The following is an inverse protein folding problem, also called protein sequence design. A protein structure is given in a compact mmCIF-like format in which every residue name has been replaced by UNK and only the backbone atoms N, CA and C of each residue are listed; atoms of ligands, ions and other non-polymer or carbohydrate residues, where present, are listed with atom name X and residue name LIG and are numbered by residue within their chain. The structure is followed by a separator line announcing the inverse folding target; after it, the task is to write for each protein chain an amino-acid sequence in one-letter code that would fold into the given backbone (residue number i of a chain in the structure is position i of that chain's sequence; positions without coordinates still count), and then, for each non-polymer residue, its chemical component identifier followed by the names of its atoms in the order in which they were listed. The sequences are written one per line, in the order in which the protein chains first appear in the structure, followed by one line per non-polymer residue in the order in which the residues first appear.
data_IF_175059277726
#
_entry.id   IF_175059277726
#
_cell.length_a   1.000
_cell.length_b   1.000
_cell.length_c   1.000
_cell.angle_alpha   90.00
_cell.angle_beta   90.00
_cell.angle_gamma   90.00
#
_symmetry.space_group_name_H-M   'P 1'
#
loop_
_entity.id
_entity.type
_entity.pdbx_description
1 polymer ?
#
# COMPACT_ATOMS: atom_id res chain seq x y z
N UNK A 1 14.40 11.02 -1.13
CA UNK A 1 13.40 10.21 -1.85
C UNK A 1 12.87 9.26 -1.35
N UNK A 2 11.41 9.33 -1.33
CA UNK A 2 10.23 8.34 -0.15
C UNK A 2 9.81 7.09 -0.39
N UNK A 3 10.58 6.08 0.30
CA UNK A 3 10.34 4.28 0.04
C UNK A 3 9.09 4.30 0.05
N UNK A 4 8.66 3.35 -1.36
CA UNK A 4 7.25 2.55 -0.92
C UNK A 4 7.32 0.87 -1.30
N UNK A 5 6.76 0.56 -0.83
CA UNK A 5 6.57 -0.57 -0.70
C UNK A 5 4.90 -0.95 -1.65
N UNK A 6 5.15 -1.74 -2.63
CA UNK A 6 4.00 -2.07 -3.35
C UNK A 6 3.58 -3.75 -3.16
N UNK A 7 2.74 -4.40 -2.70
CA UNK A 7 2.12 -5.49 -2.27
C UNK A 7 1.17 -6.17 -2.94
N UNK A 8 1.51 -6.45 -4.53
CA UNK A 8 0.45 -6.64 -5.21
C UNK A 8 0.56 -8.07 -6.45
N UNK A 9 -0.39 -9.17 -6.61
CA UNK A 9 0.26 -10.13 -6.74
C UNK A 9 0.09 -10.22 -8.35
N UNK A 10 -0.88 -8.96 -9.24
CA UNK A 10 -1.49 -9.08 -10.38
C UNK A 10 -0.23 -7.76 -11.27
N UNK A 11 0.85 -8.83 -12.01
CA UNK A 11 1.96 -8.22 -12.96
C UNK A 11 1.18 -6.72 -13.61
N UNK A 12 0.32 -6.99 -14.55
CA UNK A 12 -0.32 -5.94 -15.37
C UNK A 12 -0.43 -4.35 -13.95
N UNK A 13 -1.39 -4.84 -12.62
CA UNK A 13 -1.35 -3.90 -12.30
C UNK A 13 0.02 -3.10 -11.52
N UNK A 14 0.85 -3.78 -10.77
CA UNK A 14 2.39 -3.94 -10.71
C UNK A 14 2.97 -2.81 -11.70
N UNK A 15 2.79 -3.36 -13.12
CA UNK A 15 3.45 -2.22 -14.10
C UNK A 15 3.07 -0.81 -13.99
N UNK A 16 1.24 -0.96 -13.50
CA UNK A 16 0.68 0.56 -13.72
C UNK A 16 1.25 1.21 -12.93
N UNK A 17 1.30 0.64 -11.64
CA UNK A 17 1.55 1.41 -10.20
C UNK A 17 2.94 2.31 -10.22
N UNK A 18 3.98 0.99 -10.96
CA UNK A 18 5.14 1.71 -11.43
C UNK A 18 5.10 2.84 -12.11
N UNK A 19 4.78 2.69 -13.38
CA UNK A 19 4.44 3.88 -14.58
C UNK A 19 3.70 4.79 -13.75
N UNK A 20 2.44 5.13 -12.76
CA UNK A 20 2.18 6.29 -12.23
C UNK A 20 2.88 6.49 -11.32
N UNK A 21 3.85 5.69 -10.66
CA UNK A 21 4.00 6.86 -9.41
C UNK A 21 5.80 6.81 -9.32
N UNK A 22 6.43 6.15 -10.51
CA UNK A 22 7.58 6.31 -11.20
C UNK A 22 8.42 7.81 -11.39
N UNK A 23 9.28 8.29 -10.65
CA UNK A 23 9.47 9.45 -10.72
C UNK A 23 10.88 9.96 -9.48
N UNK A 24 11.31 11.27 -9.78
CA UNK A 24 12.31 11.44 -8.59
C UNK A 24 12.21 11.32 -7.76
N UNK A 25 10.65 11.67 -7.13
CA UNK A 25 10.51 11.54 -5.73
C UNK A 25 10.35 10.14 -4.73
N UNK A 26 10.17 9.14 -5.66
CA UNK A 26 9.67 8.04 -4.98
C UNK A 26 10.68 6.87 -5.74
N UNK A 27 10.99 5.74 -4.50
CA UNK A 27 11.64 4.47 -4.80
C UNK A 27 10.80 3.39 -4.27
N UNK A 28 10.66 3.22 -5.21
CA UNK A 28 8.97 1.94 -5.37
C UNK A 28 9.34 0.17 -5.51
N UNK A 29 9.59 -0.63 -4.72
CA UNK A 29 10.02 -2.09 -4.52
C UNK A 29 8.89 -2.72 -4.49
N UNK A 30 8.26 -3.85 -4.98
CA UNK A 30 7.65 -4.75 -5.18
C UNK A 30 7.74 -6.33 -4.14
N UNK A 31 6.44 -6.80 -4.28
CA UNK A 31 6.55 -8.27 -3.67
C UNK A 31 4.94 -8.46 -3.92
N UNK A 32 4.72 -9.89 -3.97
CA UNK A 32 3.47 -10.27 -4.74
C UNK A 32 2.98 -11.17 -3.72
N UNK A 33 2.86 -11.25 -2.25
CA UNK A 33 2.42 -11.65 -1.11
C UNK A 33 2.92 -11.12 0.10
N UNK A 34 1.92 -11.53 1.06
CA UNK A 34 1.90 -10.94 2.57
C UNK A 34 3.15 -11.34 3.08
N UNK A 35 3.62 -12.85 3.08
CA UNK A 35 4.42 -13.28 3.61
C UNK A 35 6.03 -12.56 3.25
N UNK A 36 6.55 -12.32 2.04
CA UNK A 36 7.20 -11.38 1.61
C UNK A 36 7.48 -10.16 1.70
N UNK A 37 6.38 -9.14 1.99
CA UNK A 37 6.17 -8.02 2.68
C UNK A 37 6.42 -7.99 4.07
N UNK A 38 5.85 -9.32 5.05
CA UNK A 38 6.94 -9.24 6.42
C UNK A 38 8.12 -9.29 5.96
N UNK A 39 8.41 -9.85 5.16
CA UNK A 39 10.32 -10.52 5.14
C UNK A 39 10.95 -8.80 4.73
N UNK A 40 10.58 -8.17 3.89
CA UNK A 40 10.62 -6.75 3.60
C UNK A 40 11.28 -5.74 4.66
N UNK A 41 9.36 -5.60 5.31
CA UNK A 41 9.51 -4.81 6.21
C UNK A 41 10.50 -5.12 7.17
N UNK A 42 10.76 -5.90 7.87
CA UNK A 42 11.78 -6.28 8.45
C UNK A 42 13.37 -5.79 8.74
N UNK A 43 13.66 -5.63 6.77
CA UNK A 43 15.21 -5.69 6.70
C UNK A 43 15.13 -4.43 6.70
N UNK A 44 13.87 -3.61 5.92
CA UNK A 44 14.20 -2.07 5.44
C UNK A 44 12.79 -1.58 5.92
N UNK A 45 12.17 -0.64 6.78
CA UNK A 45 11.07 -0.47 6.61
C UNK A 45 10.52 0.67 5.99
N UNK A 46 9.74 0.66 4.81
CA UNK A 46 9.32 1.60 3.98
C UNK A 46 8.56 3.06 4.31
N UNK A 47 8.37 4.01 3.65
CA UNK A 47 7.68 5.25 4.22
C UNK A 47 6.22 4.72 3.98
N UNK A 48 5.92 4.02 3.15
CA UNK A 48 4.69 3.50 2.63
C UNK A 48 4.38 2.37 2.07
N UNK A 49 3.39 1.52 2.36
CA UNK A 49 3.23 0.42 2.10
C UNK A 49 1.90 0.88 1.03
N UNK A 50 1.73 0.07 -0.34
CA UNK A 50 0.53 0.00 -0.85
C UNK A 50 0.24 -1.47 -1.25
N UNK A 51 -0.95 -1.35 -0.43
CA UNK A 51 -1.60 -3.29 -0.09
C UNK A 51 -2.82 -3.31 -0.68
N UNK A 52 -2.59 -4.53 -1.95
CA UNK A 52 -4.00 -5.30 -2.34
C UNK A 52 -4.64 -5.50 -1.40
N UNK A 53 -5.54 -6.12 -1.13
CA UNK A 53 -6.69 -6.56 -0.38
C UNK A 53 -6.82 -8.51 -0.80
N UNK A 54 -6.27 -8.48 -1.91
CA UNK A 54 -6.52 -10.01 -2.18
C UNK A 54 -5.35 -10.24 -2.93
N UNK A 55 -4.41 -11.23 -1.99
CA UNK A 55 -3.16 -11.48 -2.21
C UNK A 55 -3.09 -13.08 -2.30
N UNK A 56 -2.52 -14.20 -2.80
CA UNK A 56 -2.68 -15.63 -3.40
C UNK A 56 -2.22 -15.85 -1.71
N UNK A 57 -1.61 -15.67 -0.89
CA UNK A 57 -1.70 -16.40 0.94
C UNK A 57 -2.55 -15.26 1.54
N UNK A 58 -3.45 -14.54 1.31
CA UNK A 58 -4.28 -14.18 2.37
C UNK A 58 -5.09 -12.59 2.06
N UNK A 59 -5.58 -12.31 2.68
CA UNK A 59 -6.60 -10.96 3.23
C UNK A 59 -5.24 -9.70 3.40
N UNK A 60 -5.00 -8.73 3.00
CA UNK A 60 -4.40 -7.33 2.89
C UNK A 60 -4.98 -6.89 4.67
N UNK A 61 -6.04 -6.61 4.30
CA UNK A 61 -7.24 -5.96 5.13
C UNK A 61 -6.48 -6.72 7.14
N UNK A 62 -6.24 -7.75 6.63
CA UNK A 62 -5.71 -8.67 7.66
C UNK A 62 -4.17 -8.51 8.49
N UNK A 63 -3.44 -8.10 7.38
CA UNK A 63 -2.05 -7.64 7.76
C UNK A 63 -1.81 -6.43 8.19
N UNK A 64 -2.62 -5.32 7.87
CA UNK A 64 -2.61 -3.94 8.38
C UNK A 64 -2.22 -3.73 10.13
N UNK A 65 -3.06 -4.39 10.95
CA UNK A 65 -2.96 -4.17 12.52
C UNK A 65 -1.25 -4.96 12.78
N UNK A 66 -0.61 -6.03 12.07
CA UNK A 66 0.24 -6.17 12.20
C UNK A 66 1.75 -5.14 11.45
N UNK A 67 1.22 -4.49 10.80
CA UNK A 67 2.37 -3.56 9.94
C UNK A 67 2.19 -2.42 11.09
N UNK A 68 0.90 -2.12 11.42
CA UNK A 68 1.08 -0.69 12.53
C UNK A 68 1.19 -1.28 14.04
N UNK A 69 1.34 -2.09 14.69
CA UNK A 69 2.39 -2.74 15.71
C UNK A 69 3.42 -2.86 15.80
N UNK A 70 4.04 -3.46 14.54
CA UNK A 70 5.37 -3.98 14.78
C UNK A 70 6.05 -2.21 14.18
N UNK A 71 5.29 -1.70 13.18
CA UNK A 71 6.19 -0.43 12.01
C UNK A 71 5.17 0.62 12.39
N UNK A 72 4.56 1.54 13.33
CA UNK A 72 3.80 2.30 13.57
C UNK A 72 4.08 3.89 12.85
N UNK A 73 5.15 3.75 12.34
CA UNK A 73 5.63 4.89 11.16
C UNK A 73 5.65 4.94 9.93
N UNK A 74 5.28 3.47 9.49
CA UNK A 74 4.76 2.74 8.17
C UNK A 74 3.52 3.20 7.99
N UNK A 75 3.03 4.46 6.77
CA UNK A 75 2.03 4.53 6.31
C UNK A 75 1.27 3.22 5.52
N UNK A 76 -0.09 3.06 5.05
CA UNK A 76 -0.53 2.42 4.77
C UNK A 76 -2.08 2.73 4.07
N UNK A 77 -1.45 2.65 2.64
CA UNK A 77 -3.00 2.72 1.82
C UNK A 77 -3.09 1.40 1.16
N UNK A 78 -4.35 0.79 1.13
CA UNK A 78 -5.01 -0.02 0.71
C UNK A 78 -5.71 0.39 -0.64
N UNK A 79 -5.92 -0.94 -1.46
CA UNK A 79 -6.07 -0.58 -2.79
C UNK A 79 -7.10 -1.86 -2.87
N UNK A 80 -8.20 -2.03 -3.57
CA UNK A 80 -9.63 -2.92 -2.85
C UNK A 80 -10.13 -2.56 -4.09
N UNK A 81 -10.98 -3.64 -5.08
CA UNK A 81 -11.53 -2.93 -6.30
C UNK A 81 -12.92 -4.28 -5.83
N UNK A 82 -12.98 -5.14 -4.86
CA UNK A 82 -14.03 -6.11 -4.71
C UNK A 82 -14.95 -5.57 -4.02
N UNK A 83 -15.24 -4.28 -2.85
CA UNK A 83 -16.16 -4.16 -1.82
C UNK A 83 -15.44 -2.62 -1.24
N UNK A 84 -16.73 -1.59 -1.56
CA UNK A 84 -16.95 -0.86 -0.56
C UNK A 84 -16.68 -0.43 0.71
N UNK A 85 -17.25 -1.64 1.29
CA UNK A 85 -17.56 -1.91 2.81
C UNK A 85 -16.04 -2.28 4.12
N UNK A 86 -14.73 -2.59 2.52
CA UNK A 86 -13.84 -2.82 3.00
C UNK A 86 -12.74 -1.57 3.65
N UNK A 87 -13.33 -0.28 2.96
CA UNK A 87 -12.89 1.34 3.39
C UNK A 87 -12.79 1.29 4.45
N UNK A 88 -14.09 1.10 5.59
CA UNK A 88 -14.33 1.69 6.63
C UNK A 88 -13.51 0.22 7.76
N UNK A 89 -13.45 -0.51 7.49
CA UNK A 89 -12.72 -1.89 8.16
C UNK A 89 -11.02 -1.57 7.72
N UNK A 90 -10.81 -1.25 6.83
CA UNK A 90 -9.04 -0.76 6.82
C UNK A 90 -8.89 0.07 7.65
N UNK A 91 -9.74 1.29 8.02
CA UNK A 91 -9.40 2.32 8.42
C UNK A 91 -9.72 1.90 9.85
N UNK A 92 -10.45 1.30 10.19
CA UNK A 92 -10.35 0.84 12.04
C UNK A 92 -9.30 -0.35 11.97
N UNK A 93 -8.97 -0.92 11.10
CA UNK A 93 -8.08 -1.81 11.46
C UNK A 93 -5.91 -0.81 11.37
N UNK A 94 -6.21 0.40 11.37
CA UNK A 94 -5.48 1.30 11.43
C UNK A 94 -4.67 1.47 9.32
N UNK A 95 -5.45 1.48 8.31
CA UNK A 95 -4.83 1.83 7.54
C UNK A 95 -4.90 3.73 7.63
N UNK A 96 -4.17 4.31 6.78
CA UNK A 96 -4.09 5.84 6.72
C UNK A 96 -5.19 6.19 5.42
N UNK A 97 -5.09 5.22 4.70
CA UNK A 97 -6.51 5.74 3.67
C UNK A 97 -6.95 4.30 2.88
N UNK A 98 -7.59 4.46 2.23
CA UNK A 98 -8.11 3.42 0.86
C UNK A 98 -8.63 3.91 0.15
N UNK A 99 -7.92 3.54 -1.29
CA UNK A 99 -8.25 3.70 -2.67
C UNK A 99 -9.00 2.66 -3.57
N UNK A 100 -10.54 3.20 -3.88
CA UNK A 100 -11.11 2.18 -4.59
C UNK A 100 -10.23 1.76 -5.77
N UNK A 101 -10.19 0.33 -6.54
CA UNK A 101 -9.83 0.24 -7.76
C UNK A 101 -11.54 0.21 -8.48
N UNK A 102 -11.51 0.75 -9.90
CA UNK A 102 -10.59 1.28 -10.14
C UNK A 102 -10.57 3.01 -10.01
N UNK A 103 -9.04 3.13 -10.13
CA UNK A 103 -8.85 5.06 -9.92
C UNK A 103 -8.08 5.33 -10.78
N UNK A 104 -7.74 6.67 -11.15
CA UNK A 104 -7.16 7.21 -12.14
C UNK A 104 -5.68 7.38 -11.53
N UNK A 105 -4.76 7.59 -12.82
CA UNK A 105 -3.51 8.17 -11.98
C UNK A 105 -3.45 9.25 -10.99
N UNK A 106 -4.46 10.39 -11.60
CA UNK A 106 -4.33 11.75 -10.14
C UNK A 106 -4.85 11.59 -8.96
N UNK A 107 -5.81 10.58 -8.90
CA UNK A 107 -6.39 9.92 -7.43
C UNK A 107 -5.12 9.38 -6.85
N UNK A 108 -4.63 8.32 -7.47
CA UNK A 108 -3.43 7.47 -6.97
C UNK A 108 -2.20 8.61 -6.32
N UNK A 109 -1.83 9.54 -7.50
CA UNK A 109 -0.93 10.34 -7.00
C UNK A 109 -1.24 11.56 -5.74
N UNK A 110 -2.52 11.71 -5.84
CA UNK A 110 -2.93 13.10 -4.72
C UNK A 110 -3.47 12.20 -3.44
N UNK A 111 -3.59 11.26 -4.05
CA UNK A 111 -3.63 9.87 -2.63
C UNK A 111 -2.12 9.48 -1.72
N UNK A 112 -0.89 9.16 -2.65
CA UNK A 112 -0.01 9.19 -1.97
C UNK A 112 0.88 9.90 -1.76
N UNK A 113 0.34 11.07 -1.78
CA UNK A 113 1.26 12.56 -1.80
C UNK A 113 0.70 12.97 -0.52
N UNK A 114 -0.94 12.59 -0.50
CA UNK A 114 -1.64 13.36 0.69
C UNK A 114 -0.90 12.73 2.26
N UNK A 115 -1.18 11.40 2.07
CA UNK A 115 -0.33 10.33 3.03
C UNK A 115 0.85 10.64 3.61
N UNK A 116 1.96 10.38 2.37
CA UNK A 116 3.01 11.24 2.56
C UNK A 116 3.70 12.81 3.10
N UNK A 117 2.70 13.58 2.95
CA UNK A 117 2.93 15.01 3.56
C UNK A 117 2.25 15.58 4.59
N UNK A 118 1.45 14.43 5.53
CA UNK A 118 0.66 14.45 6.92
C UNK A 118 0.84 14.15 8.12
N UNK A 119 2.70 13.73 7.45
CA UNK A 119 3.51 13.56 9.11
C UNK A 119 4.20 14.85 9.49
N UNK A 120 4.12 16.11 9.11
CA UNK A 120 4.51 17.34 9.45
C UNK A 120 3.46 17.38 10.95
#
# INVERSE_FOLDING_TARGET
MKKILIVEDEADMCLLLNIILNGKDFSLDHVKTLAAAGDYLQSTPPDLVLLDNKLPDGLGIDFIPDIKKNYPKVKVIMLSGFDASAGDVALENGADTFLSKPFSKEQLKQVVQGVLSNGQ
#
